data_IF_155941929988
#
_entry.id   IF_155941929988
#
_cell.length_a   1.000
_cell.length_b   1.000
_cell.length_c   1.000
_cell.angle_alpha   90.00
_cell.angle_beta   90.00
_cell.angle_gamma   90.00
#
_symmetry.space_group_name_H-M   'P 1'
#
loop_
_entity.id
_entity.type
_entity.pdbx_description
1 polymer ?
#
# COMPACT_ATOMS: atom_id res chain seq x y z
N UNK A 1 -4.73 -43.90 42.35
CA UNK A 1 -3.32 -43.19 41.61
C UNK A 1 -3.17 -44.17 40.62
N UNK A 2 -2.56 -43.82 39.48
CA UNK A 2 -2.02 -42.62 38.74
C UNK A 2 -2.17 -42.60 37.52
N UNK A 3 -2.47 -41.25 37.19
CA UNK A 3 -2.79 -41.31 35.45
C UNK A 3 -1.73 -40.71 35.23
N UNK A 4 -1.00 -41.44 33.78
CA UNK A 4 0.40 -40.85 33.55
C UNK A 4 -0.13 -39.79 32.38
N UNK A 5 0.52 -38.43 32.49
CA UNK A 5 0.10 -37.74 31.09
C UNK A 5 1.45 -37.91 30.12
N UNK A 6 1.16 -37.94 29.01
CA UNK A 6 2.19 -37.48 28.03
C UNK A 6 2.16 -36.07 27.38
N UNK A 7 2.99 -35.69 27.60
CA UNK A 7 3.35 -33.88 27.38
C UNK A 7 3.99 -34.35 25.44
N UNK A 8 2.98 -33.51 24.59
CA UNK A 8 4.15 -33.16 23.69
C UNK A 8 4.80 -32.19 22.99
N UNK A 9 6.05 -31.86 23.45
CA UNK A 9 6.81 -30.70 23.48
C UNK A 9 7.00 -30.32 21.69
N UNK A 10 6.55 -29.22 21.84
CA UNK A 10 6.78 -28.37 19.96
C UNK A 10 8.52 -28.06 19.99
N UNK A 11 9.22 -29.25 19.23
CA UNK A 11 10.60 -27.72 18.99
C UNK A 11 10.41 -26.55 18.35
N UNK A 12 11.29 -25.20 18.52
CA UNK A 12 11.21 -24.36 18.19
C UNK A 12 12.39 -24.64 17.64
N UNK A 13 12.48 -23.83 16.63
CA UNK A 13 13.03 -24.01 15.42
C UNK A 13 14.12 -22.53 15.99
N UNK A 14 14.58 -22.53 16.41
CA UNK A 14 16.01 -20.47 16.42
C UNK A 14 16.65 -20.67 15.65
N UNK A 15 16.27 -19.71 14.54
CA UNK A 15 17.88 -19.63 13.98
C UNK A 15 18.45 -18.81 14.03
N UNK A 16 19.86 -19.70 14.28
CA UNK A 16 21.32 -19.44 15.09
C UNK A 16 21.97 -19.41 13.73
N UNK A 17 22.35 -17.59 13.58
CA UNK A 17 22.96 -17.30 12.55
C UNK A 17 23.03 -15.52 13.08
N UNK A 18 24.36 -15.18 13.38
CA UNK A 18 24.77 -14.19 13.38
C UNK A 18 24.89 -13.31 12.36
N UNK A 19 24.17 -11.82 12.26
CA UNK A 19 23.94 -10.96 11.15
C UNK A 19 25.35 -11.11 10.08
N UNK A 20 24.78 -11.53 9.48
CA UNK A 20 26.19 -11.17 8.20
C UNK A 20 26.93 -9.61 8.00
N UNK A 21 28.61 -9.72 8.11
CA UNK A 21 28.91 -8.32 8.52
C UNK A 21 27.88 -7.42 7.13
N UNK A 22 27.68 -7.77 6.24
CA UNK A 22 26.83 -6.86 5.35
C UNK A 22 25.64 -6.03 5.69
N UNK A 23 24.89 -6.98 5.95
CA UNK A 23 23.71 -6.82 6.84
C UNK A 23 23.53 -5.96 8.00
N UNK A 24 24.70 -5.96 8.67
CA UNK A 24 24.95 -5.16 9.70
C UNK A 24 25.57 -3.83 9.80
N UNK A 25 26.08 -4.04 8.81
CA UNK A 25 27.05 -2.72 7.57
C UNK A 25 25.90 -1.84 6.97
N UNK A 26 24.72 -2.60 6.46
CA UNK A 26 23.67 -1.51 6.04
C UNK A 26 22.65 -0.93 6.92
N UNK A 27 22.48 -1.99 8.14
CA UNK A 27 22.00 -1.30 9.04
C UNK A 27 22.68 -0.08 10.02
N UNK A 28 23.96 -0.43 9.75
CA UNK A 28 24.39 0.84 10.38
C UNK A 28 24.35 2.32 9.84
N UNK A 29 24.12 2.56 8.37
CA UNK A 29 24.10 2.77 7.14
C UNK A 29 22.52 4.17 7.46
N UNK A 30 21.83 3.52 7.91
CA UNK A 30 20.66 3.65 8.16
C UNK A 30 20.21 4.54 9.54
N UNK A 31 21.13 4.64 10.63
CA UNK A 31 21.17 4.71 11.66
C UNK A 31 21.04 6.32 11.92
N UNK A 32 21.75 7.12 10.73
CA UNK A 32 21.04 8.71 10.62
C UNK A 32 20.04 9.33 9.42
N UNK A 33 19.18 8.21 9.19
CA UNK A 33 18.49 8.85 8.21
C UNK A 33 17.24 9.39 8.73
N UNK A 34 16.34 10.39 8.33
CA UNK A 34 15.05 10.68 8.90
C UNK A 34 13.87 9.33 9.02
N UNK A 35 13.66 8.87 10.41
CA UNK A 35 12.53 7.98 9.83
C UNK A 35 11.50 8.13 9.24
N UNK A 36 11.26 7.62 8.08
CA UNK A 36 10.50 7.69 7.27
C UNK A 36 9.08 7.61 7.25
N UNK A 37 7.96 7.91 7.56
CA UNK A 37 6.28 7.47 7.95
C UNK A 37 6.21 6.69 6.78
N UNK A 38 5.68 5.64 6.46
CA UNK A 38 5.56 4.99 5.87
C UNK A 38 3.80 4.09 5.68
N UNK A 39 3.33 4.64 6.52
CA UNK A 39 2.35 3.68 6.78
C UNK A 39 1.15 5.39 7.12
N UNK A 40 0.62 5.91 6.24
CA UNK A 40 -0.54 6.52 6.13
C UNK A 40 -1.74 6.33 5.86
N UNK A 41 -2.15 4.81 5.86
CA UNK A 41 -3.51 4.09 5.79
C UNK A 41 -3.89 4.27 6.92
N UNK A 42 -5.14 4.75 6.78
CA UNK A 42 -6.45 4.61 7.91
C UNK A 42 -7.51 3.91 7.34
N UNK A 43 -7.85 2.98 8.11
CA UNK A 43 -8.78 1.89 7.86
C UNK A 43 -10.36 3.12 7.96
N UNK A 44 -10.85 3.62 7.13
CA UNK A 44 -12.30 4.20 7.58
C UNK A 44 -13.27 3.13 8.14
N UNK A 45 -14.54 3.26 9.02
CA UNK A 45 -15.35 2.28 9.36
C UNK A 45 -16.02 1.89 8.59
N UNK A 46 -16.58 2.50 7.36
CA UNK A 46 -17.16 1.80 6.28
C UNK A 46 -16.18 0.48 5.73
N UNK A 47 -14.82 0.39 6.01
CA UNK A 47 -13.95 -0.35 5.24
C UNK A 47 -14.13 -1.52 6.09
N UNK A 48 -13.67 -1.11 7.55
CA UNK A 48 -13.49 -2.52 8.18
C UNK A 48 -14.65 -3.10 9.07
N UNK A 49 -16.26 -2.27 8.67
CA UNK A 49 -16.96 -2.56 8.76
C UNK A 49 -17.55 -3.76 7.63
N UNK A 50 -17.03 -4.39 6.89
CA UNK A 50 -17.28 -4.75 5.63
C UNK A 50 -16.96 -6.54 6.29
N UNK A 51 -17.80 -7.57 5.99
CA UNK A 51 -17.67 -8.54 6.57
C UNK A 51 -16.69 -9.37 5.47
N UNK A 52 -15.94 -10.75 5.59
CA UNK A 52 -15.40 -11.30 4.42
C UNK A 52 -15.87 -11.34 3.47
N UNK A 53 -16.78 -12.38 3.62
CA UNK A 53 -18.10 -12.08 2.35
C UNK A 53 -18.42 -11.02 1.61
N UNK A 54 -18.26 -9.91 1.86
CA UNK A 54 -18.70 -8.71 1.44
C UNK A 54 -17.64 -8.48 0.46
N UNK A 55 -16.54 -8.65 1.38
CA UNK A 55 -15.07 -8.37 0.43
C UNK A 55 -14.88 -9.55 -0.95
N UNK A 56 -15.04 -10.63 -0.28
CA UNK A 56 -14.87 -11.59 -1.74
C UNK A 56 -16.22 -11.51 -2.64
N UNK A 57 -16.95 -10.99 -2.13
CA UNK A 57 -18.55 -11.19 -3.38
C UNK A 57 -17.97 -9.37 -3.90
N UNK A 58 -17.40 -8.26 -3.43
CA UNK A 58 -16.86 -7.36 -4.47
C UNK A 58 -15.77 -7.74 -5.18
N UNK A 59 -14.68 -8.60 -4.56
CA UNK A 59 -13.59 -9.29 -5.40
C UNK A 59 -14.30 -9.81 -7.12
N UNK A 60 -14.99 -10.79 -6.87
CA UNK A 60 -15.57 -11.23 -7.75
C UNK A 60 -15.90 -10.20 -8.71
N UNK A 61 -16.79 -9.47 -8.15
CA UNK A 61 -18.00 -8.55 -8.78
C UNK A 61 -16.59 -7.87 -9.83
N UNK A 62 -15.93 -7.30 -9.34
CA UNK A 62 -14.64 -6.19 -9.66
C UNK A 62 -13.94 -6.92 -10.76
N UNK A 63 -13.84 -8.63 -10.51
CA UNK A 63 -12.94 -9.62 -10.97
C UNK A 63 -11.45 -9.30 -10.28
N UNK A 64 -11.14 -8.77 -9.28
CA UNK A 64 -9.98 -8.82 -8.24
C UNK A 64 -9.67 -10.06 -7.84
N UNK A 65 -8.63 -10.94 -8.35
CA UNK A 65 -7.73 -11.53 -7.36
C UNK A 65 -6.48 -11.17 -6.71
N UNK A 66 -6.42 -11.32 -5.47
CA UNK A 66 -5.30 -11.62 -4.52
C UNK A 66 -4.64 -12.57 -4.04
N UNK A 67 -3.19 -12.52 -4.23
CA UNK A 67 -2.13 -13.19 -3.75
C UNK A 67 -1.25 -12.84 -2.68
N UNK A 68 -1.48 -13.22 -0.91
CA UNK A 68 -0.84 -12.95 -0.38
C UNK A 68 -0.97 -13.11 1.32
N UNK A 69 -0.28 -12.52 1.99
CA UNK A 69 -0.25 -12.51 3.40
C UNK A 69 -0.85 -10.65 3.54
N UNK A 70 -1.78 -10.60 4.73
CA UNK A 70 -2.33 -8.93 5.40
C UNK A 70 -2.63 -8.35 4.47
N UNK A 71 -3.55 -8.67 3.28
CA UNK A 71 -4.03 -7.84 1.91
C UNK A 71 -5.21 -7.52 2.90
N UNK A 72 -4.82 -5.59 2.73
CA UNK A 72 -6.15 -5.06 2.90
C UNK A 72 -7.02 -5.01 2.53
N UNK A 73 -8.38 -4.99 3.02
CA UNK A 73 -9.79 -4.67 2.08
C UNK A 73 -9.72 -3.86 1.20
N UNK A 74 -10.60 -3.81 0.06
CA UNK A 74 -10.57 -2.95 -0.81
C UNK A 74 -11.59 -1.94 -0.62
N UNK A 75 -10.67 -0.37 -1.12
CA UNK A 75 -12.24 0.33 -0.77
C UNK A 75 -13.40 0.57 -2.27
N UNK A 76 -14.18 1.30 -1.83
CA UNK A 76 -15.76 1.13 -2.94
C UNK A 76 -15.33 2.95 -2.95
N UNK A 77 -15.33 3.80 -2.61
CA UNK A 77 -14.83 4.92 -2.64
C UNK A 77 -13.65 5.41 -2.22
N UNK A 78 -13.32 6.92 -2.96
CA UNK A 78 -12.51 7.37 -3.07
C UNK A 78 -11.75 8.17 -1.46
N UNK A 79 -13.12 8.61 -1.08
CA UNK A 79 -13.27 8.97 0.34
C UNK A 79 -12.73 7.55 1.33
N UNK A 80 -12.78 6.41 0.85
CA UNK A 80 -12.92 5.10 2.02
C UNK A 80 -11.39 5.65 2.04
N UNK A 81 -10.25 5.79 1.10
CA UNK A 81 -8.73 5.37 0.87
C UNK A 81 -8.68 6.73 1.83
N UNK A 82 -8.77 7.27 2.33
CA UNK A 82 -8.30 8.38 3.83
C UNK A 82 -6.94 9.40 2.71
N UNK A 83 -7.54 9.51 1.99
CA UNK A 83 -6.61 10.51 1.29
C UNK A 83 -6.81 12.33 1.76
N UNK A 84 -5.97 12.58 1.62
CA UNK A 84 -6.29 14.55 1.97
C UNK A 84 -7.25 14.75 1.02
N UNK A 85 -7.86 16.10 1.42
CA UNK A 85 -8.55 16.28 0.74
C UNK A 85 -8.57 17.45 -0.28
N UNK A 86 -7.09 17.96 -0.51
CA UNK A 86 -6.55 18.60 -1.76
C UNK A 86 -6.58 17.36 -3.07
N UNK A 87 -6.50 16.28 -2.36
CA UNK A 87 -6.35 15.25 -3.55
C UNK A 87 -7.49 14.60 -4.14
N UNK A 88 -8.53 14.40 -2.73
CA UNK A 88 -10.16 14.36 -3.35
C UNK A 88 -10.34 15.08 -3.97
N UNK A 89 -10.23 16.57 -3.87
CA UNK A 89 -10.53 17.32 -4.55
C UNK A 89 -10.08 17.23 -5.98
N UNK A 90 -8.94 17.25 -6.43
CA UNK A 90 -8.15 16.91 -7.73
C UNK A 90 -8.46 15.66 -8.34
N UNK A 91 -9.02 14.38 -7.95
CA UNK A 91 -9.46 13.68 -8.18
C UNK A 91 -11.12 13.83 -8.66
N UNK A 92 -11.97 14.80 -8.21
CA UNK A 92 -13.61 15.48 -8.20
C UNK A 92 -13.24 15.89 -9.53
N UNK A 93 -12.40 16.84 -9.43
CA UNK A 93 -11.68 17.96 -10.76
C UNK A 93 -11.41 17.36 -12.18
N UNK A 94 -11.05 15.94 -12.12
CA UNK A 94 -10.36 14.96 -13.57
C UNK A 94 -11.57 14.23 -13.65
N UNK A 95 -12.89 14.60 -12.90
CA UNK A 95 -14.16 13.76 -13.57
C UNK A 95 -14.16 12.25 -12.83
N UNK A 96 -13.20 11.91 -12.15
CA UNK A 96 -13.52 10.35 -11.31
C UNK A 96 -14.71 10.08 -10.14
N UNK A 97 -15.37 9.02 -11.14
CA UNK A 97 -16.63 8.83 -9.98
C UNK A 97 -16.22 8.17 -9.20
N UNK A 98 -15.87 6.47 -9.59
CA UNK A 98 -15.19 5.59 -8.70
C UNK A 98 -14.02 5.31 -9.00
N UNK A 99 -13.67 4.19 -8.04
CA UNK A 99 -12.00 3.60 -8.25
C UNK A 99 -12.37 2.60 -9.10
N UNK A 100 -11.11 1.99 -9.79
CA UNK A 100 -10.80 1.28 -10.89
C UNK A 100 -10.49 -0.21 -9.71
N UNK A 101 -10.79 -1.33 -10.68
CA UNK A 101 -10.32 -2.49 -9.45
C UNK A 101 -9.44 -2.17 -8.59
N UNK A 102 -8.23 -2.37 -9.95
CA UNK A 102 -6.86 -2.22 -9.48
C UNK A 102 -6.34 -0.98 -8.73
N UNK A 103 -7.09 0.09 -8.43
CA UNK A 103 -7.13 1.08 -8.03
C UNK A 103 -7.75 1.13 -6.43
N UNK A 104 -8.77 0.26 -5.81
CA UNK A 104 -9.76 -0.75 -4.81
C UNK A 104 -8.82 -1.14 -3.93
N UNK A 105 -8.68 -2.32 -5.01
CA UNK A 105 -7.37 -3.06 -4.22
C UNK A 105 -5.61 -2.54 -3.55
N UNK A 106 -5.42 -1.39 -4.61
CA UNK A 106 -3.86 -1.22 -5.18
C UNK A 106 -3.57 0.08 -4.12
N UNK A 107 -4.62 0.91 -3.34
CA UNK A 107 -4.31 2.19 -2.40
C UNK A 107 -4.11 1.81 -1.26
N UNK A 108 -5.10 1.05 -0.50
CA UNK A 108 -5.16 0.55 1.01
C UNK A 108 -3.55 -0.10 0.81
N UNK A 109 -3.03 -1.18 0.14
CA UNK A 109 -1.83 -1.59 -0.08
C UNK A 109 -0.69 -0.81 0.04
N UNK A 110 -0.83 0.17 -1.43
CA UNK A 110 0.10 0.84 -1.23
C UNK A 110 0.64 1.97 -0.27
N UNK A 111 -0.48 2.70 0.38
CA UNK A 111 -0.66 3.63 2.01
C UNK A 111 -0.21 2.48 2.77
N UNK A 112 -0.17 1.50 2.99
CA UNK A 112 0.58 0.74 3.89
C UNK A 112 1.93 0.57 4.00
N UNK A 113 2.69 1.07 2.88
CA UNK A 113 3.81 0.89 2.48
C UNK A 113 4.42 -0.22 2.33
N UNK A 114 3.79 -1.26 1.80
CA UNK A 114 3.93 -2.22 1.59
C UNK A 114 4.19 -2.59 -0.11
N UNK A 115 5.15 -3.19 -0.62
CA UNK A 115 5.79 -4.04 -1.47
C UNK A 115 4.19 -4.81 -2.32
N UNK A 116 3.89 -4.51 -3.64
CA UNK A 116 2.88 -4.75 -4.34
C UNK A 116 3.27 -5.06 -5.83
N UNK A 117 2.89 -6.47 -6.53
CA UNK A 117 2.48 -6.40 -7.97
C UNK A 117 1.18 -6.05 -8.59
N UNK A 118 1.29 -5.24 -9.17
CA UNK A 118 -0.51 -4.71 -9.65
C UNK A 118 -0.59 -5.14 -11.24
N UNK A 119 -1.16 -6.21 -11.51
CA UNK A 119 -2.09 -7.09 -12.98
C UNK A 119 -2.81 -6.56 -13.47
N UNK A 120 -3.03 -5.53 -14.32
CA UNK A 120 -4.16 -5.35 -14.95
C UNK A 120 -4.01 -4.83 -16.46
N UNK A 121 -5.28 -4.66 -17.02
CA UNK A 121 -5.27 -4.57 -18.42
C UNK A 121 -4.68 -3.14 -18.96
N UNK A 122 -4.76 -2.55 -20.24
CA UNK A 122 -4.09 -1.22 -20.68
C UNK A 122 -5.02 -0.70 -20.46
N UNK A 123 -5.25 1.03 -20.10
CA UNK A 123 -6.63 1.60 -19.51
C UNK A 123 -6.95 1.50 -18.20
N UNK A 124 -7.20 0.58 -17.57
CA UNK A 124 -7.50 0.33 -16.02
C UNK A 124 -6.74 1.33 -15.60
N UNK A 125 -6.11 2.51 -14.89
CA UNK A 125 -5.88 3.57 -14.61
C UNK A 125 -5.07 2.54 -13.67
N UNK A 126 -3.71 1.89 -14.07
CA UNK A 126 -2.53 1.65 -12.91
C UNK A 126 -1.89 3.25 -12.60
N UNK A 127 -1.68 3.74 -13.39
CA UNK A 127 -0.76 5.20 -13.70
C UNK A 127 -1.48 6.19 -12.16
N UNK A 128 -3.03 5.97 -12.10
CA UNK A 128 -3.33 6.80 -10.70
C UNK A 128 -3.30 5.98 -9.60
N UNK A 129 -3.19 4.29 -9.76
CA UNK A 129 -3.31 3.17 -8.68
C UNK A 129 -2.06 3.78 -8.39
N UNK A 130 -0.60 4.30 -8.62
CA UNK A 130 0.35 4.25 -8.43
C UNK A 130 1.13 5.57 -7.57
N UNK A 131 0.83 6.48 -8.72
CA UNK A 131 1.06 8.05 -8.71
C UNK A 131 -0.05 8.35 -7.12
N UNK A 132 -0.73 8.57 -7.32
CA UNK A 132 -1.76 9.17 -6.13
C UNK A 132 -1.28 8.67 -4.82
N UNK A 133 -0.85 7.50 -4.43
CA UNK A 133 0.10 7.29 -2.97
C UNK A 133 1.57 7.96 -2.99
N UNK A 134 1.96 7.76 -4.19
CA UNK A 134 3.16 8.80 -4.42
C UNK A 134 3.24 10.02 -3.63
N UNK A 135 2.00 10.93 -4.40
CA UNK A 135 2.16 12.37 -3.94
C UNK A 135 1.73 12.51 -2.77
N UNK A 136 1.12 11.39 -1.94
CA UNK A 136 0.77 11.81 -0.80
C UNK A 136 1.66 11.34 0.47
N UNK A 137 2.62 10.37 -0.23
CA UNK A 137 4.05 9.84 0.35
C UNK A 137 4.70 10.90 0.43
N UNK A 138 5.29 11.58 -0.83
CA UNK A 138 6.33 12.72 -1.30
C UNK A 138 5.91 14.15 -0.32
N UNK A 139 4.35 14.50 -0.32
CA UNK A 139 3.88 15.44 0.36
C UNK A 139 3.99 15.15 2.00
N UNK A 140 4.06 14.03 2.21
CA UNK A 140 4.05 14.11 4.03
C UNK A 140 5.76 13.89 4.29
N UNK A 141 6.33 14.15 3.35
CA UNK A 141 8.05 13.99 3.73
C UNK A 141 9.00 15.66 3.82
N UNK A 142 9.33 15.96 4.42
CA UNK A 142 10.07 17.53 4.51
C UNK A 142 11.09 17.07 3.26
N UNK A 143 11.01 18.44 2.56
CA UNK A 143 11.41 18.83 1.34
C UNK A 143 13.15 18.38 1.81
N UNK A 144 13.60 17.30 0.69
CA UNK A 144 14.53 17.28 0.43
C UNK A 144 15.17 17.66 -0.71
N UNK A 145 15.28 19.06 -0.55
CA UNK A 145 16.51 19.79 -1.97
C UNK A 145 15.43 19.64 -3.03
N UNK A 146 16.09 20.66 -3.79
CA UNK A 146 14.73 21.01 -5.54
C UNK A 146 14.90 19.75 -6.42
N UNK A 147 14.97 18.82 -6.23
CA UNK A 147 15.33 17.98 -7.20
C UNK A 147 13.49 16.60 -7.57
N UNK A 148 12.85 16.88 -6.50
CA UNK A 148 11.28 16.45 -6.52
C UNK A 148 10.53 16.97 -7.76
N UNK A 149 10.85 18.39 -7.90
CA UNK A 149 10.30 18.92 -8.43
C UNK A 149 10.14 18.97 -10.32
N UNK A 150 11.55 18.24 -10.61
CA UNK A 150 11.89 18.08 -11.69
C UNK A 150 10.78 16.40 -12.55
N UNK A 151 10.77 15.87 -11.94
CA UNK A 151 9.83 14.27 -11.91
C UNK A 151 8.94 15.10 -12.49
N UNK A 152 8.46 15.57 -11.60
CA UNK A 152 6.65 15.77 -11.65
C UNK A 152 6.32 17.07 -13.07
N UNK A 153 7.40 17.72 -13.46
CA UNK A 153 6.91 18.75 -14.43
C UNK A 153 7.57 17.69 -15.72
N UNK A 154 8.41 16.29 -15.57
CA UNK A 154 8.72 15.62 -16.82
C UNK A 154 7.38 14.63 -17.20
N UNK A 155 6.33 14.58 -16.16
CA UNK A 155 5.48 13.36 -16.73
C UNK A 155 4.30 14.12 -16.75
N UNK A 156 4.19 15.68 -16.73
CA UNK A 156 3.08 16.72 -17.25
C UNK A 156 3.52 17.32 -18.66
N UNK A 157 4.91 17.18 -18.96
CA UNK A 157 5.08 17.49 -20.30
C UNK A 157 4.80 16.21 -21.35
N UNK A 158 5.09 14.63 -20.84
CA UNK A 158 4.51 13.89 -21.52
C UNK A 158 2.90 13.72 -21.81
N UNK A 159 2.06 14.08 -20.82
CA UNK A 159 0.43 14.09 -21.24
C UNK A 159 0.17 15.31 -22.14
N UNK A 160 1.17 16.00 -23.17
CA UNK A 160 0.67 16.86 -24.26
C UNK A 160 1.12 16.07 -24.88
N UNK A 161 1.98 15.39 -25.37
CA UNK A 161 2.37 15.02 -26.35
C UNK A 161 1.42 12.98 -27.15
N UNK A 162 0.70 13.66 -27.53
CA UNK A 162 -0.36 12.83 -28.29
C UNK A 162 -1.65 13.19 -29.04
#
# INVERSE_FOLDING_TARGET
GSEGAFGGGTRAFAPSGKPDAAAAAAAAELDGLPRFEKNFYVEVPAVAGMTAEEVEAYRRRREITVEGNDVPKPVRDFRDVGFPEYVLQEITKAGFTEPTPIQSQGWPMALKGRDLIGIAETGSGKTLAYLLPAIVHVNAQPILGANTLLIFLDLLSWNHSG
#
